data_IF_249260311654
#
_entry.id   IF_249260311654
#
_cell.length_a   1.000
_cell.length_b   1.000
_cell.length_c   1.000
_cell.angle_alpha   90.00
_cell.angle_beta   90.00
_cell.angle_gamma   90.00
#
_symmetry.space_group_name_H-M   'P 1'
#
loop_
_entity.id
_entity.type
_entity.pdbx_description
1 polymer ?
#
# COMPACT_ATOMS: atom_id res chain seq x y z
N UNK A 1 -31.64 -20.63 -2.91
CA UNK A 1 -30.38 -20.47 -4.10
C UNK A 1 -29.64 -18.88 -4.19
N UNK A 2 -28.43 -19.17 -3.22
CA UNK A 2 -27.89 -17.56 -3.46
C UNK A 2 -26.89 -17.89 -4.01
N UNK A 3 -26.58 -17.64 -4.85
CA UNK A 3 -25.42 -17.88 -5.83
C UNK A 3 -24.25 -16.92 -5.60
N UNK A 4 -23.29 -17.32 -4.33
CA UNK A 4 -21.80 -17.19 -3.68
C UNK A 4 -20.93 -16.69 -4.96
N UNK A 5 -21.18 -15.91 -6.11
CA UNK A 5 -20.11 -15.73 -6.76
C UNK A 5 -18.64 -15.13 -6.02
N UNK A 6 -18.14 -16.22 -5.64
CA UNK A 6 -16.53 -15.93 -5.24
C UNK A 6 -15.84 -15.61 -6.73
N UNK A 7 -15.18 -14.18 -6.26
CA UNK A 7 -14.58 -13.80 -7.04
C UNK A 7 -13.45 -13.94 -6.93
N UNK A 8 -13.24 -15.35 -7.91
CA UNK A 8 -11.95 -15.41 -8.05
C UNK A 8 -10.78 -14.97 -8.40
N UNK A 9 -10.43 -13.82 -7.70
CA UNK A 9 -8.90 -13.19 -8.32
C UNK A 9 -8.02 -14.41 -8.56
N UNK A 10 -7.73 -14.68 -9.86
CA UNK A 10 -6.94 -15.54 -10.43
C UNK A 10 -5.49 -15.19 -9.58
N UNK A 11 -5.27 -16.68 -9.01
CA UNK A 11 -3.70 -16.54 -8.57
C UNK A 11 -2.71 -16.75 -9.98
N UNK A 12 -1.24 -16.22 -9.31
CA UNK A 12 -0.41 -16.31 -10.65
C UNK A 12 -0.70 -18.11 -11.24
N UNK A 13 -0.77 -18.88 -10.64
CA UNK A 13 -0.86 -20.40 -11.12
C UNK A 13 -1.79 -21.46 -11.52
N UNK A 14 -2.88 -20.12 -11.04
CA UNK A 14 -4.84 -21.00 -11.41
C UNK A 14 -5.22 -20.66 -12.73
N UNK A 15 -5.46 -19.01 -13.48
CA UNK A 15 -5.80 -18.48 -14.48
C UNK A 15 -4.69 -17.61 -15.01
N UNK A 16 -4.87 -17.25 -16.10
CA UNK A 16 -4.63 -15.85 -16.83
C UNK A 16 -5.74 -14.68 -16.33
N UNK A 17 -4.62 -13.72 -15.60
CA UNK A 17 -5.56 -12.62 -14.85
C UNK A 17 -5.79 -10.99 -16.14
N UNK A 18 -7.17 -10.46 -16.00
CA UNK A 18 -7.62 -9.92 -16.92
C UNK A 18 -6.17 -8.30 -16.76
N UNK A 19 -6.37 -8.19 -17.93
CA UNK A 19 -5.62 -6.80 -18.40
C UNK A 19 -5.26 -5.52 -17.43
N UNK A 20 -6.98 -5.24 -17.24
CA UNK A 20 -7.42 -4.20 -16.25
C UNK A 20 -6.40 -4.40 -14.78
N UNK A 21 -6.62 -6.03 -14.52
CA UNK A 21 -6.36 -6.59 -12.51
C UNK A 21 -4.76 -6.33 -12.70
N UNK A 22 -4.11 -6.74 -13.89
CA UNK A 22 -2.53 -6.73 -14.34
C UNK A 22 -2.30 -5.28 -13.99
N UNK A 23 -2.71 -4.60 -14.91
CA UNK A 23 -2.21 -2.78 -14.76
C UNK A 23 -2.15 -2.43 -13.54
N UNK A 24 -3.70 -2.98 -12.76
CA UNK A 24 -3.92 -2.62 -10.97
C UNK A 24 -2.61 -3.03 -10.37
N UNK A 25 -2.37 -4.09 -9.95
CA UNK A 25 -1.39 -5.01 -9.17
C UNK A 25 -0.45 -4.55 -9.53
N UNK A 26 0.19 -4.17 -11.26
CA UNK A 26 1.78 -3.45 -11.37
C UNK A 26 2.00 -2.29 -10.86
N UNK A 27 0.51 -1.72 -10.74
CA UNK A 27 1.45 -0.05 -10.11
C UNK A 27 1.54 -0.09 -8.66
N UNK A 28 0.80 -0.88 -8.13
CA UNK A 28 1.15 -1.18 -6.27
C UNK A 28 2.31 -1.95 -6.80
N UNK A 29 3.10 -3.15 -7.47
CA UNK A 29 3.58 -3.39 -7.27
C UNK A 29 5.15 -2.78 -7.39
N UNK A 30 4.87 -2.17 -8.41
CA UNK A 30 5.86 -0.86 -8.41
C UNK A 30 5.89 0.51 -7.11
N UNK A 31 5.06 0.50 -7.03
CA UNK A 31 5.40 1.66 -5.75
C UNK A 31 6.14 0.64 -4.67
N UNK A 32 5.74 -0.71 -4.51
CA UNK A 32 6.75 -1.72 -3.43
C UNK A 32 7.84 -1.77 -3.79
N UNK A 33 8.47 -1.75 -5.36
CA UNK A 33 9.65 -1.61 -5.85
C UNK A 33 10.95 -1.21 -5.24
N UNK A 34 10.17 -0.12 -4.59
CA UNK A 34 11.32 0.85 -4.22
C UNK A 34 12.10 0.86 -2.89
N UNK A 35 13.14 0.33 -2.11
CA UNK A 35 13.21 0.04 -0.89
C UNK A 35 13.07 0.73 0.31
N UNK A 36 13.04 2.65 -0.30
CA UNK A 36 12.25 3.77 1.06
C UNK A 36 10.72 3.43 1.07
N UNK A 37 10.13 3.35 -0.03
CA UNK A 37 8.55 2.70 -0.03
C UNK A 37 8.45 2.02 0.84
N UNK A 38 9.34 0.68 0.51
CA UNK A 38 8.47 -0.63 1.23
C UNK A 38 9.18 -0.41 2.44
N UNK A 39 10.28 -0.06 3.09
CA UNK A 39 10.04 0.42 4.58
C UNK A 39 9.32 1.42 5.00
N UNK A 40 8.91 2.13 4.64
CA UNK A 40 7.85 3.32 5.12
C UNK A 40 6.59 2.52 5.26
N UNK A 41 6.33 1.56 3.97
CA UNK A 41 4.86 0.91 4.25
C UNK A 41 5.02 0.06 5.95
N UNK A 42 5.61 -0.25 6.00
CA UNK A 42 6.31 -1.57 7.05
C UNK A 42 6.43 -0.69 8.45
N UNK A 43 6.89 0.42 8.27
CA UNK A 43 6.78 1.45 9.62
C UNK A 43 5.67 1.78 9.94
N UNK A 44 4.99 2.02 8.87
CA UNK A 44 3.22 2.70 8.77
C UNK A 44 2.00 1.45 9.23
N UNK A 45 2.50 0.25 9.20
CA UNK A 45 1.62 -1.04 9.37
C UNK A 45 1.87 -1.73 10.82
N UNK A 46 3.21 -1.32 11.28
CA UNK A 46 3.65 -1.79 12.42
C UNK A 46 3.78 -0.55 13.52
N UNK A 47 3.25 0.39 12.96
CA UNK A 47 2.49 1.53 14.35
C UNK A 47 1.74 1.40 15.48
N UNK A 48 2.17 1.36 16.35
CA UNK A 48 1.10 1.50 17.49
C UNK A 48 -0.31 2.62 16.87
N UNK A 49 -1.56 1.74 17.18
CA UNK A 49 -2.60 2.50 16.68
C UNK A 49 -2.86 2.31 15.47
N UNK A 50 -2.01 1.81 14.36
CA UNK A 50 -2.24 1.37 13.06
C UNK A 50 -1.92 2.31 12.46
N UNK A 51 -1.66 3.89 12.59
CA UNK A 51 -1.36 5.21 11.70
C UNK A 51 0.02 5.67 12.54
N UNK A 52 0.72 6.81 11.28
CA UNK A 52 1.65 7.15 12.48
C UNK A 52 1.91 8.68 12.08
N UNK A 53 2.29 9.62 12.10
CA UNK A 53 2.28 11.21 12.04
C UNK A 53 3.50 10.99 10.93
N UNK A 54 3.20 12.17 9.96
CA UNK A 54 4.34 12.15 8.63
C UNK A 54 5.77 12.58 9.58
N UNK A 55 5.57 13.37 10.74
CA UNK A 55 6.54 13.97 11.69
C UNK A 55 7.71 12.46 12.34
N UNK A 56 7.06 11.80 12.51
CA UNK A 56 7.68 10.44 12.87
C UNK A 56 8.28 9.46 12.01
N UNK A 57 7.39 9.24 10.91
CA UNK A 57 7.81 8.55 9.53
C UNK A 57 9.17 9.53 9.73
N UNK A 58 8.89 10.84 9.01
CA UNK A 58 10.47 11.09 8.38
C UNK A 58 11.59 11.29 9.59
N UNK A 59 11.30 11.28 10.78
CA UNK A 59 12.67 11.23 11.60
C UNK A 59 12.64 9.87 11.84
N UNK A 60 12.28 9.18 10.83
CA UNK A 60 13.34 7.43 10.68
C UNK A 60 14.04 7.32 9.99
N UNK A 61 14.01 8.23 8.65
CA UNK A 61 14.84 8.21 7.44
C UNK A 61 15.93 9.74 7.30
N UNK A 62 17.13 9.19 6.90
CA UNK A 62 17.80 10.02 6.54
C UNK A 62 17.37 10.91 4.73
N UNK A 63 16.82 11.47 4.62
CA UNK A 63 15.76 11.58 3.39
C UNK A 63 15.39 13.70 3.84
N UNK A 64 15.16 14.22 2.77
CA UNK A 64 14.66 15.65 2.54
C UNK A 64 13.55 15.21 2.74
N UNK A 65 12.34 16.52 3.16
CA UNK A 65 10.76 16.53 3.55
C UNK A 65 10.54 15.96 2.24
N UNK A 66 10.71 16.95 1.28
CA UNK A 66 10.09 16.46 -0.06
C UNK A 66 10.52 15.39 -0.49
N UNK A 67 11.26 15.14 -0.56
CA UNK A 67 11.59 13.23 -0.88
C UNK A 67 10.65 12.35 -0.22
N UNK A 68 10.16 12.23 1.19
CA UNK A 68 9.37 11.77 2.08
C UNK A 68 8.06 11.66 1.75
N UNK A 69 7.66 13.54 1.32
CA UNK A 69 6.43 13.54 0.64
C UNK A 69 6.19 12.95 -0.68
N UNK A 70 7.06 12.66 -1.38
CA UNK A 70 6.91 12.61 -2.59
C UNK A 70 6.46 10.62 -2.41
N UNK A 71 7.61 10.03 -1.94
CA UNK A 71 7.01 8.76 -1.39
C UNK A 71 5.90 8.54 -1.01
N UNK A 72 5.42 9.28 -0.10
CA UNK A 72 4.31 8.74 0.91
C UNK A 72 3.12 8.86 -0.68
N UNK A 73 3.11 10.24 -1.45
CA UNK A 73 2.83 10.62 -2.57
C UNK A 73 2.43 9.22 -3.48
N UNK A 74 3.41 8.42 -3.77
CA UNK A 74 3.51 7.72 -4.71
C UNK A 74 2.90 6.55 -3.66
N UNK A 75 3.05 6.04 -2.56
CA UNK A 75 2.47 4.95 -1.92
C UNK A 75 0.75 5.15 -1.82
N UNK A 76 0.28 6.55 -1.85
CA UNK A 76 -0.94 6.66 -1.91
C UNK A 76 -1.69 6.59 -3.58
N UNK A 77 -1.31 7.15 -4.29
CA UNK A 77 -1.66 7.10 -5.40
C UNK A 77 -1.40 5.27 -5.89
N UNK A 78 -0.87 4.68 -6.00
CA UNK A 78 -1.02 2.86 -5.61
C UNK A 78 -1.67 2.52 -4.58
N UNK A 79 -2.97 3.26 -3.93
CA UNK A 79 -4.04 3.02 -2.69
C UNK A 79 -3.30 2.26 -1.74
N UNK A 80 -1.86 2.50 -1.37
CA UNK A 80 -1.74 1.56 -0.47
C UNK A 80 -1.51 2.05 0.89
N UNK A 81 -1.74 3.15 0.68
CA UNK A 81 -1.78 4.18 2.02
C UNK A 81 -3.06 5.33 1.72
N UNK A 82 -3.81 5.63 3.08
CA UNK A 82 -4.34 6.92 2.60
C UNK A 82 -3.56 7.30 4.36
N UNK A 83 -4.47 9.07 3.89
CA UNK A 83 -4.04 10.06 4.78
C UNK A 83 -4.82 10.91 5.36
N UNK A 84 -4.97 11.44 6.64
CA UNK A 84 -6.04 12.42 6.94
C UNK A 84 -4.99 13.48 7.55
N UNK A 85 -5.46 14.92 7.70
CA UNK A 85 -5.00 15.88 7.92
C UNK A 85 -5.45 16.11 9.60
N UNK A 86 -4.99 16.56 10.67
CA UNK A 86 -5.56 16.24 12.07
C UNK A 86 -4.85 17.52 12.60
N UNK A 87 -5.41 18.77 12.55
CA UNK A 87 -4.78 20.16 12.48
C UNK A 87 -3.57 20.39 12.06
N UNK A 88 -2.45 20.53 12.75
CA UNK A 88 -1.00 20.87 11.74
C UNK A 88 -0.66 19.38 11.96
N UNK A 89 -0.52 18.43 11.87
CA UNK A 89 -0.39 17.25 10.82
C UNK A 89 -0.78 16.34 10.43
N UNK A 90 -0.02 15.36 9.58
CA UNK A 90 -1.05 14.61 9.00
C UNK A 90 -0.37 12.99 8.96
N UNK A 91 -1.35 12.20 9.18
CA UNK A 91 -1.22 10.35 9.64
C UNK A 91 -1.65 10.30 8.28
N UNK A 92 -0.88 8.93 8.56
CA UNK A 92 -0.81 7.81 7.61
C UNK A 92 -0.78 6.62 7.95
N UNK A 93 -2.08 5.81 7.20
CA UNK A 93 -2.34 4.37 8.20
C UNK A 93 -2.45 3.61 6.21
N UNK A 94 -1.95 2.31 6.67
CA UNK A 94 -2.23 1.41 5.77
C UNK A 94 -3.25 0.83 5.49
N UNK A 95 -3.57 0.97 3.96
CA UNK A 95 -5.05 0.09 3.40
C UNK A 95 -4.97 -1.16 3.45
N UNK A 96 -5.89 -1.62 4.47
CA UNK A 96 -5.41 -3.30 4.51
C UNK A 96 -5.82 -4.09 3.49
N UNK A 97 -6.91 -3.68 2.62
CA UNK A 97 -7.49 -4.35 1.66
C UNK A 97 -6.30 -4.40 0.36
N UNK A 98 -5.72 -3.74 0.28
CA UNK A 98 -4.98 -3.25 -0.75
C UNK A 98 -3.59 -4.63 -0.45
N UNK A 99 -3.11 -4.46 0.59
CA UNK A 99 -2.18 -5.60 1.33
C UNK A 99 -3.03 -6.67 0.78
N UNK A 100 -4.13 -7.41 1.38
CA UNK A 100 -4.75 -8.19 1.14
C UNK A 100 -4.60 -9.31 -0.30
N UNK A 101 -5.05 -8.05 -1.15
CA UNK A 101 -5.15 -8.00 -2.70
C UNK A 101 -4.17 -8.80 -2.92
N UNK A 102 -2.68 -7.90 -2.90
CA UNK A 102 -1.18 -8.08 -3.41
C UNK A 102 -0.78 -9.43 -2.86
N UNK A 103 -1.41 -10.67 -1.49
CA UNK A 103 -1.14 -11.25 -1.23
C UNK A 103 -1.54 -11.97 -1.68
N UNK A 104 -2.78 -12.06 -2.19
CA UNK A 104 -3.50 -13.05 -2.38
C UNK A 104 -3.03 -13.70 -4.09
N UNK A 105 -2.61 -12.75 -4.78
CA UNK A 105 -1.94 -13.08 -5.92
C UNK A 105 -0.84 -14.00 -5.83
N UNK A 106 0.20 -13.92 -5.04
CA UNK A 106 1.48 -14.79 -4.47
C UNK A 106 1.00 -15.78 -3.51
N UNK A 107 0.02 -15.96 -3.03
CA UNK A 107 -0.81 -17.19 -2.36
C UNK A 107 -0.86 -18.22 -3.31
N UNK A 108 0.02 -19.44 -3.55
CA UNK A 108 -0.16 -20.47 -4.67
C UNK A 108 -0.69 -21.76 -3.53
#
# INVERSE_FOLDING_TARGET
MSNQGVACCPTLGTAAMAEAQATDLAAMFKALGDPVRLRMLSLIASHPGGEACVCEISATFDLSQPTISHHLKLLRSAGLVDCERRGTWVYYWVIPAALQQLSSVLQS
#
